data_IF_288841850966
#
_entry.id   IF_288841850966
#
_cell.length_a   1.000
_cell.length_b   1.000
_cell.length_c   1.000
_cell.angle_alpha   90.00
_cell.angle_beta   90.00
_cell.angle_gamma   90.00
#
_symmetry.space_group_name_H-M   'P 1'
#
loop_
_entity.id
_entity.type
_entity.pdbx_description
1 polymer ?
#
# COMPACT_ATOMS: atom_id res chain seq x y z
N UNK A 1 11.70 -44.25 -43.99
CA UNK A 1 11.09 -43.33 -43.23
C UNK A 1 10.66 -43.04 -41.78
N UNK A 2 10.87 -44.13 -41.33
CA UNK A 2 11.11 -44.24 -39.88
C UNK A 2 11.95 -43.27 -39.18
N UNK A 3 13.28 -43.39 -39.32
CA UNK A 3 14.26 -42.86 -38.93
C UNK A 3 14.23 -40.87 -38.85
N UNK A 4 13.77 -40.64 -39.70
CA UNK A 4 13.22 -39.38 -39.81
C UNK A 4 12.28 -38.92 -39.58
N UNK A 5 11.39 -39.50 -39.15
CA UNK A 5 9.89 -39.21 -37.93
C UNK A 5 10.57 -39.61 -36.70
N UNK A 6 11.29 -39.87 -36.39
CA UNK A 6 11.65 -40.63 -34.85
C UNK A 6 12.52 -39.53 -34.54
N UNK A 7 13.18 -39.24 -35.31
CA UNK A 7 14.71 -37.62 -35.67
C UNK A 7 13.67 -36.99 -34.95
N UNK A 8 12.70 -36.41 -36.02
CA UNK A 8 11.86 -35.00 -35.80
C UNK A 8 10.84 -35.10 -34.53
N UNK A 9 10.39 -36.34 -33.71
CA UNK A 9 9.46 -37.02 -32.46
C UNK A 9 10.68 -36.06 -32.14
N UNK A 10 11.91 -36.56 -31.62
CA UNK A 10 12.46 -36.65 -30.17
C UNK A 10 12.98 -34.73 -30.23
N UNK A 11 13.75 -34.71 -31.42
CA UNK A 11 13.56 -32.88 -31.79
C UNK A 11 12.63 -32.51 -31.10
N UNK A 12 11.32 -32.65 -31.34
CA UNK A 12 9.82 -31.33 -31.36
C UNK A 12 10.34 -31.89 -29.62
N UNK A 13 9.99 -32.88 -28.95
CA UNK A 13 9.98 -33.67 -27.30
C UNK A 13 10.81 -32.92 -26.48
N UNK A 14 12.24 -32.56 -27.51
CA UNK A 14 12.86 -31.85 -26.26
C UNK A 14 12.85 -30.30 -26.34
N UNK A 15 12.45 -29.84 -27.54
CA UNK A 15 12.08 -28.33 -27.43
C UNK A 15 11.18 -27.93 -26.91
N UNK A 16 9.76 -28.73 -26.69
CA UNK A 16 8.67 -28.76 -26.10
C UNK A 16 8.91 -28.92 -24.23
N UNK A 17 9.70 -29.79 -24.17
CA UNK A 17 10.26 -29.70 -23.02
C UNK A 17 10.87 -28.56 -22.10
N UNK A 18 12.04 -28.12 -23.16
CA UNK A 18 13.01 -27.05 -22.59
C UNK A 18 11.96 -26.01 -22.37
N UNK A 19 11.16 -25.90 -23.55
CA UNK A 19 10.12 -24.40 -23.62
C UNK A 19 9.17 -24.51 -22.52
N UNK A 20 8.61 -25.46 -22.05
CA UNK A 20 8.15 -25.52 -20.84
C UNK A 20 8.62 -25.41 -19.62
N UNK A 21 10.22 -26.35 -19.18
CA UNK A 21 11.04 -25.99 -18.35
C UNK A 21 11.62 -24.42 -18.14
N UNK A 22 11.87 -23.81 -19.42
CA UNK A 22 12.07 -22.76 -19.16
C UNK A 22 10.59 -21.29 -18.71
N UNK A 23 9.34 -22.48 -19.44
CA UNK A 23 8.28 -21.47 -19.12
C UNK A 23 7.84 -21.27 -17.48
N UNK A 24 8.31 -22.35 -16.64
CA UNK A 24 8.22 -22.59 -15.26
C UNK A 24 9.04 -21.81 -14.30
N UNK A 25 10.64 -22.45 -15.06
CA UNK A 25 11.05 -21.31 -14.57
C UNK A 25 11.49 -20.14 -14.08
N UNK A 26 10.76 -19.14 -15.39
CA UNK A 26 10.99 -17.92 -15.25
C UNK A 26 9.65 -17.65 -14.91
N UNK A 27 8.42 -18.50 -14.38
CA UNK A 27 7.26 -18.02 -13.92
C UNK A 27 7.81 -17.93 -11.92
N UNK A 28 9.10 -19.15 -11.67
CA UNK A 28 8.63 -18.84 -10.65
C UNK A 28 10.17 -18.04 -10.34
N UNK A 29 11.11 -17.46 -10.92
CA UNK A 29 12.09 -16.53 -10.82
C UNK A 29 10.65 -15.06 -10.74
N UNK A 30 10.00 -15.44 -11.79
CA UNK A 30 9.10 -13.63 -12.27
C UNK A 30 8.22 -13.76 -10.54
N UNK A 31 7.45 -15.00 -10.11
CA UNK A 31 7.13 -14.64 -8.85
C UNK A 31 7.67 -14.58 -7.74
N UNK A 32 8.83 -15.05 -7.09
CA UNK A 32 10.21 -14.66 -6.11
C UNK A 32 10.59 -13.43 -6.25
N UNK A 33 10.97 -12.68 -7.80
CA UNK A 33 11.00 -11.19 -7.80
C UNK A 33 10.04 -10.36 -7.94
N UNK A 34 8.98 -10.83 -8.28
CA UNK A 34 7.72 -9.40 -8.23
C UNK A 34 7.34 -9.80 -6.82
N UNK A 35 7.20 -10.48 -5.43
CA UNK A 35 7.20 -10.46 -4.13
C UNK A 35 8.22 -9.73 -3.82
N UNK A 36 9.20 -9.76 -4.08
CA UNK A 36 10.08 -8.85 -3.51
C UNK A 36 10.36 -7.76 -3.91
N UNK A 37 10.32 -7.14 -4.92
CA UNK A 37 9.54 -5.91 -5.25
C UNK A 37 8.66 -5.39 -4.93
N UNK A 38 7.52 -6.07 -4.84
CA UNK A 38 6.67 -5.62 -4.70
C UNK A 38 6.12 -4.86 -2.46
N UNK A 39 7.20 -6.10 -2.25
CA UNK A 39 7.29 -5.76 -0.38
C UNK A 39 8.15 -4.59 0.01
N UNK A 40 9.31 -4.49 -0.96
CA UNK A 40 10.09 -3.54 -0.76
C UNK A 40 9.26 -2.57 -1.20
N UNK A 41 8.77 -1.74 -2.48
CA UNK A 41 7.98 -0.79 -2.90
C UNK A 41 6.86 -0.64 -1.72
N UNK A 42 6.18 -1.51 -1.36
CA UNK A 42 5.12 -1.26 -0.79
C UNK A 42 5.67 -0.87 1.02
N UNK A 43 7.19 -1.65 1.60
CA UNK A 43 7.68 -1.16 2.36
C UNK A 43 8.41 0.26 2.67
N UNK A 44 8.48 0.96 1.41
CA UNK A 44 9.08 2.21 1.25
C UNK A 44 8.13 3.07 1.55
N UNK A 45 9.14 4.05 2.66
CA UNK A 45 8.48 5.23 3.27
C UNK A 45 7.81 6.28 1.90
N UNK A 46 6.75 7.05 2.46
CA UNK A 46 6.61 8.15 1.29
C UNK A 46 7.74 8.69 1.00
N UNK A 47 8.43 9.63 2.41
CA UNK A 47 9.69 10.08 2.40
C UNK A 47 10.99 9.13 1.29
N UNK A 48 10.94 8.25 1.48
CA UNK A 48 12.07 7.27 1.18
C UNK A 48 11.63 7.15 -0.79
N UNK A 49 10.53 6.88 -0.96
CA UNK A 49 10.12 6.70 -2.37
C UNK A 49 10.52 7.39 -3.67
N UNK A 50 9.99 8.91 -3.09
CA UNK A 50 10.36 9.85 -3.79
C UNK A 50 10.87 11.18 -3.29
N UNK A 51 11.56 11.55 -2.80
CA UNK A 51 12.25 12.62 -1.98
C UNK A 51 11.93 14.23 -2.37
N UNK A 52 11.81 14.36 -3.53
CA UNK A 52 11.22 15.83 -4.45
C UNK A 52 10.17 15.71 -4.47
N UNK A 53 9.27 14.87 -4.61
CA UNK A 53 7.34 14.56 -4.68
C UNK A 53 7.32 15.05 -2.86
N UNK A 54 7.40 14.13 -2.00
CA UNK A 54 7.74 14.50 -0.31
C UNK A 54 8.28 15.94 0.37
N UNK A 55 8.95 16.64 -0.21
CA UNK A 55 9.49 17.91 -0.27
C UNK A 55 8.25 18.53 -0.61
N UNK A 56 8.06 18.54 -2.42
CA UNK A 56 6.90 19.44 -2.64
C UNK A 56 5.32 19.41 -1.43
N UNK A 57 5.51 18.17 -1.46
CA UNK A 57 3.89 17.83 -0.71
C UNK A 57 4.16 18.10 0.82
N UNK A 58 5.13 18.31 1.47
CA UNK A 58 5.16 18.73 2.92
C UNK A 58 4.87 19.97 3.17
N UNK A 59 6.08 20.34 2.36
CA UNK A 59 5.87 22.28 2.20
C UNK A 59 4.04 22.39 1.68
N UNK A 60 3.94 22.15 0.85
CA UNK A 60 2.84 22.34 0.17
C UNK A 60 1.34 22.59 2.01
N UNK A 61 1.45 21.31 2.51
CA UNK A 61 0.59 21.07 3.66
C UNK A 61 1.34 21.94 4.73
N UNK A 62 2.46 22.33 5.02
CA UNK A 62 2.74 23.27 6.04
C UNK A 62 2.54 24.96 5.72
N UNK A 63 3.01 25.18 4.36
CA UNK A 63 2.80 26.42 3.90
C UNK A 63 1.52 26.68 3.15
N UNK A 64 0.52 26.25 3.04
CA UNK A 64 -0.80 26.50 2.32
C UNK A 64 -2.18 25.91 3.18
N UNK A 65 -2.02 24.76 3.33
CA UNK A 65 -2.93 23.67 4.26
C UNK A 65 -3.42 24.12 5.19
N UNK A 66 -2.23 23.94 5.97
CA UNK A 66 -1.65 24.32 7.54
C UNK A 66 -2.53 25.62 8.41
N UNK A 67 -2.08 26.50 7.31
CA UNK A 67 -2.84 27.53 7.75
C UNK A 67 -4.41 27.74 7.46
N UNK A 68 -4.61 27.53 6.37
CA UNK A 68 -6.07 27.40 6.08
C UNK A 68 -6.83 26.26 7.15
N UNK A 69 -6.50 25.47 7.39
CA UNK A 69 -6.90 24.43 8.34
C UNK A 69 -6.63 25.31 9.74
N UNK A 70 -5.48 26.18 10.28
CA UNK A 70 -5.60 26.89 11.44
C UNK A 70 -6.88 27.74 11.25
N UNK A 71 -7.07 28.85 10.43
CA UNK A 71 -8.37 29.40 10.14
C UNK A 71 -9.95 28.59 10.77
N UNK A 72 -9.51 27.42 10.27
CA UNK A 72 -11.20 27.37 10.21
C UNK A 72 -11.17 26.11 11.68
N UNK A 73 -9.82 26.13 12.40
CA UNK A 73 -9.70 25.29 13.45
C UNK A 73 -9.98 26.72 14.40
N UNK A 74 -9.65 27.90 14.49
CA UNK A 74 -9.98 29.23 14.93
C UNK A 74 -11.26 29.66 14.99
N UNK A 75 -11.98 29.16 13.67
CA UNK A 75 -13.46 29.74 13.85
C UNK A 75 -14.83 28.71 14.77
N UNK A 76 -14.22 28.05 14.48
CA UNK A 76 -14.99 26.25 15.02
C UNK A 76 -14.57 26.22 16.58
N UNK A 77 -13.13 27.09 17.39
CA UNK A 77 -13.18 26.84 18.44
C UNK A 77 -13.70 28.51 18.94
N UNK A 78 -14.12 29.31 18.17
CA UNK A 78 -15.02 30.86 18.86
C UNK A 78 -16.21 30.72 18.65
N UNK A 79 -16.91 29.37 17.70
CA UNK A 79 -18.14 29.15 17.37
C UNK A 79 -18.74 28.52 18.79
N UNK A 80 -17.66 27.30 19.06
CA UNK A 80 -18.37 26.53 20.46
C UNK A 80 -17.97 27.30 21.86
N UNK A 81 -16.85 28.19 21.86
CA UNK A 81 -17.29 29.18 23.44
C UNK A 81 -18.30 30.09 23.27
N UNK A 82 -18.42 30.88 22.02
CA UNK A 82 -19.86 31.55 22.07
C UNK A 82 -21.24 30.46 22.18
N UNK A 83 -21.11 29.22 21.71
CA UNK A 83 -22.17 28.38 22.20
C UNK A 83 -22.27 28.48 23.66
N UNK A 84 -21.34 28.17 24.17
CA UNK A 84 -20.54 27.76 25.87
C UNK A 84 -21.17 28.85 26.83
N UNK A 85 -21.00 30.12 26.35
CA UNK A 85 -21.35 31.04 26.50
C UNK A 85 -23.21 31.63 26.59
N UNK A 86 -23.68 31.50 25.77
CA UNK A 86 -25.19 31.42 25.18
C UNK A 86 -26.05 30.46 26.17
N UNK A 87 -25.47 28.86 26.26
CA UNK A 87 -25.96 28.50 27.05
C UNK A 87 -26.96 28.51 28.38
N UNK A 88 -25.70 29.23 28.91
CA UNK A 88 -25.92 29.62 30.33
C UNK A 88 -26.82 31.13 30.36
N UNK A 89 -27.67 31.45 30.72
CA UNK A 89 -28.62 32.10 30.17
C UNK A 89 -28.73 33.30 31.59
N UNK A 90 -27.33 33.46 32.12
CA UNK A 90 -27.14 34.42 33.28
C UNK A 90 -25.19 34.15 33.22
N UNK A 91 -25.02 35.32 32.76
CA UNK A 91 -23.48 35.93 32.61
C UNK A 91 -23.05 35.98 33.96
N UNK A 92 -23.72 36.07 34.80
CA UNK A 92 -23.14 35.64 36.14
C UNK A 92 -21.80 34.39 36.62
N UNK A 93 -22.59 33.34 36.04
CA UNK A 93 -22.07 31.76 36.49
C UNK A 93 -21.43 31.57 34.89
N UNK A 94 -20.13 31.88 34.68
CA UNK A 94 -19.19 31.00 33.64
C UNK A 94 -18.57 30.19 34.16
N UNK A 95 -19.10 29.07 34.58
CA UNK A 95 -18.53 27.91 34.89
C UNK A 95 -17.18 27.86 34.60
N UNK A 96 -16.09 28.30 35.74
CA UNK A 96 -14.45 28.18 34.95
C UNK A 96 -13.75 27.04 34.55
N UNK A 97 -14.60 26.06 35.20
CA UNK A 97 -13.95 24.94 34.59
C UNK A 97 -14.47 24.57 33.58
N UNK A 98 -15.68 24.55 32.88
CA UNK A 98 -15.75 24.62 31.83
C UNK A 98 -14.92 25.56 30.55
N UNK A 99 -14.69 26.90 30.82
CA UNK A 99 -13.66 27.48 30.25
C UNK A 99 -12.38 26.80 30.29
N UNK A 100 -11.91 26.09 30.82
CA UNK A 100 -10.22 24.94 31.41
C UNK A 100 -10.59 24.11 30.38
N UNK A 101 -11.81 23.42 30.41
CA UNK A 101 -11.74 22.24 29.78
C UNK A 101 -11.53 22.74 27.96
N UNK A 102 -12.48 23.90 27.90
CA UNK A 102 -12.45 24.60 26.52
C UNK A 102 -10.88 24.83 25.66
N UNK A 103 -10.37 25.38 26.81
CA UNK A 103 -8.92 25.93 26.48
C UNK A 103 -8.03 24.70 26.36
N UNK A 104 -8.07 23.47 27.44
CA UNK A 104 -7.45 22.73 27.49
C UNK A 104 -7.48 21.44 25.91
N UNK A 105 -8.91 21.49 25.40
CA UNK A 105 -9.40 21.05 24.11
C UNK A 105 -8.69 21.89 22.90
N UNK A 106 -8.88 22.71 22.88
CA UNK A 106 -8.63 23.97 22.05
C UNK A 106 -7.01 23.37 22.00
N UNK A 107 -6.36 23.76 23.31
CA UNK A 107 -4.73 23.67 23.07
C UNK A 107 -4.18 22.24 22.73
N UNK A 108 -4.63 21.05 22.92
CA UNK A 108 -4.40 19.91 22.47
C UNK A 108 -4.90 19.76 20.44
N UNK A 109 -5.67 20.57 20.35
CA UNK A 109 -6.39 20.17 18.77
C UNK A 109 -5.69 21.37 17.90
N UNK A 110 -5.18 22.18 18.89
CA UNK A 110 -3.43 23.14 17.66
C UNK A 110 -2.47 22.07 17.81
N UNK A 111 -2.05 21.63 18.74
CA UNK A 111 -0.66 20.68 19.04
C UNK A 111 -1.03 19.56 17.84
N UNK A 112 -2.29 18.74 17.49
CA UNK A 112 -2.70 18.17 16.96
C UNK A 112 -2.16 18.49 15.69
N UNK A 113 -3.19 19.52 15.34
CA UNK A 113 -3.32 19.86 13.73
C UNK A 113 -1.75 20.95 12.93
N UNK A 114 -0.65 21.07 14.24
CA UNK A 114 0.31 21.69 13.91
C UNK A 114 1.42 20.43 13.68
N UNK A 115 1.08 19.36 14.01
CA UNK A 115 1.68 18.20 13.67
C UNK A 115 1.19 16.97 13.23
N UNK A 116 0.11 17.22 12.31
CA UNK A 116 -1.03 16.32 11.56
C UNK A 116 0.44 15.46 10.66
N UNK A 117 1.13 16.09 9.72
CA UNK A 117 1.67 15.84 8.90
C UNK A 117 2.90 14.56 9.71
N UNK A 118 3.29 14.75 10.73
CA UNK A 118 4.66 14.10 11.21
C UNK A 118 3.56 12.92 11.82
N UNK A 119 3.02 13.22 12.45
CA UNK A 119 1.74 11.84 12.96
C UNK A 119 1.47 10.84 12.14
N UNK A 120 0.88 11.51 10.61
CA UNK A 120 0.94 10.85 9.79
C UNK A 120 1.56 9.65 9.26
N UNK A 121 2.94 10.44 9.28
CA UNK A 121 4.37 10.03 8.61
C UNK A 121 4.84 8.46 9.84
N UNK A 122 4.72 9.37 10.43
CA UNK A 122 5.31 8.02 11.93
C UNK A 122 4.56 6.97 11.83
N UNK A 123 2.96 7.24 11.04
CA UNK A 123 2.43 5.79 10.74
C UNK A 123 2.47 4.98 10.03
N UNK A 124 2.87 5.45 9.18
CA UNK A 124 3.91 5.16 7.97
C UNK A 124 4.85 4.29 8.12
N UNK A 125 5.71 4.88 8.54
CA UNK A 125 7.36 4.29 9.70
C UNK A 125 7.18 2.96 10.32
N UNK A 126 5.81 3.36 10.83
CA UNK A 126 5.28 1.77 11.85
C UNK A 126 5.35 1.15 10.92
N UNK A 127 4.02 0.79 10.07
CA UNK A 127 3.95 0.19 9.29
C UNK A 127 5.03 -0.42 8.17
N UNK A 128 5.98 -0.13 8.06
CA UNK A 128 6.93 -0.46 6.92
C UNK A 128 7.35 -1.56 7.55
N UNK A 129 8.05 -1.83 9.25
CA UNK A 129 8.09 -2.55 9.69
C UNK A 129 7.50 -3.69 9.48
N UNK A 130 6.43 -4.32 9.90
CA UNK A 130 5.03 -4.88 9.85
C UNK A 130 5.47 -5.59 8.23
N UNK A 131 5.40 -4.54 7.16
CA UNK A 131 5.50 -5.08 5.60
C UNK A 131 6.48 -5.87 5.30
N UNK A 132 7.78 -5.48 5.95
CA UNK A 132 9.34 -6.25 5.71
C UNK A 132 9.10 -7.17 6.18
N UNK A 133 8.53 -7.54 7.41
CA UNK A 133 8.22 -8.98 8.18
C UNK A 133 7.36 -9.54 7.09
N UNK A 134 6.41 -9.18 6.57
CA UNK A 134 5.59 -10.25 6.28
C UNK A 134 5.68 -10.46 4.72
N UNK A 135 6.69 -9.80 4.03
CA UNK A 135 7.61 -10.04 2.87
C UNK A 135 8.77 -11.62 3.14
N UNK A 136 9.32 -11.02 3.90
CA UNK A 136 10.00 -12.37 4.06
C UNK A 136 9.47 -13.74 4.29
N UNK A 137 8.13 -13.85 5.18
CA UNK A 137 7.50 -14.63 5.24
C UNK A 137 7.27 -15.51 3.76
N UNK A 138 6.47 -14.83 3.21
CA UNK A 138 6.08 -15.30 1.65
C UNK A 138 7.35 -15.63 1.11
N UNK A 139 8.39 -15.01 0.88
CA UNK A 139 9.69 -15.49 -0.28
C UNK A 139 10.23 -16.90 0.25
N UNK A 140 9.95 -17.26 1.56
CA UNK A 140 10.85 -18.20 2.61
C UNK A 140 9.83 -19.50 2.22
N UNK A 141 8.40 -19.46 1.09
CA UNK A 141 7.25 -20.66 1.40
C UNK A 141 7.22 -20.82 -0.23
N UNK A 142 8.25 -19.82 -1.70
CA UNK A 142 8.14 -19.35 -2.55
C UNK A 142 9.13 -20.53 -3.56
N UNK A 143 10.39 -21.14 -2.37
CA UNK A 143 11.03 -21.78 -2.99
C UNK A 143 10.81 -23.24 -3.98
N UNK A 144 11.43 -23.43 -4.98
CA UNK A 144 11.09 -24.68 -5.52
C UNK A 144 12.66 -25.35 -5.89
N UNK A 145 12.66 -26.52 -5.43
CA UNK A 145 13.72 -27.05 -4.88
C UNK A 145 14.42 -27.63 -6.08
N UNK A 146 15.50 -27.72 -6.46
CA UNK A 146 15.91 -28.09 -7.96
C UNK A 146 15.50 -30.02 -7.58
N UNK A 147 15.66 -30.42 -6.59
CA UNK A 147 15.08 -31.72 -6.82
C UNK A 147 13.36 -31.64 -7.37
N UNK A 148 12.10 -30.99 -7.14
CA UNK A 148 11.35 -31.30 -7.76
C UNK A 148 11.46 -30.74 -9.26
N UNK A 149 11.95 -30.19 -9.46
CA UNK A 149 12.42 -29.74 -11.50
C UNK A 149 12.93 -30.82 -11.74
N UNK A 150 14.10 -31.23 -11.45
CA UNK A 150 14.21 -32.31 -11.88
C UNK A 150 13.15 -33.95 -11.96
N UNK A 151 12.37 -33.76 -11.12
CA UNK A 151 11.35 -34.88 -11.26
C UNK A 151 10.02 -35.05 -12.23
N UNK A 152 10.02 -33.06 -12.56
CA UNK A 152 9.07 -33.17 -13.23
C UNK A 152 10.05 -32.64 -14.66
N UNK A 153 10.84 -32.85 -14.59
CA UNK A 153 11.23 -33.14 -16.09
C UNK A 153 11.40 -34.47 -16.45
N UNK A 154 11.27 -35.60 -15.88
CA UNK A 154 12.07 -37.24 -15.82
C UNK A 154 10.22 -37.23 -16.57
N UNK A 155 9.57 -36.58 -15.46
CA UNK A 155 8.17 -37.15 -15.95
C UNK A 155 7.52 -36.59 -17.21
N UNK A 156 8.07 -35.07 -17.74
CA UNK A 156 7.83 -34.74 -19.14
C UNK A 156 8.01 -36.03 -20.11
N UNK A 157 9.60 -36.21 -20.23
CA UNK A 157 9.84 -37.04 -20.67
C UNK A 157 9.37 -38.39 -21.15
N UNK A 158 9.04 -38.25 -20.18
CA UNK A 158 8.20 -39.83 -20.37
C UNK A 158 6.37 -40.08 -21.19
N UNK A 159 6.14 -38.23 -21.41
CA UNK A 159 4.83 -37.88 -22.26
C UNK A 159 4.93 -38.06 -23.55
N UNK A 160 3.95 -38.08 -24.26
CA UNK A 160 3.54 -38.22 -25.80
C UNK A 160 3.63 -36.69 -26.26
N UNK A 161 4.12 -36.33 -27.15
CA UNK A 161 3.95 -34.96 -27.99
C UNK A 161 2.26 -34.15 -27.77
N UNK A 162 1.58 -34.85 -27.69
CA UNK A 162 0.28 -34.55 -27.89
C UNK A 162 -0.19 -33.29 -26.38
N UNK A 163 0.16 -34.27 -25.50
CA UNK A 163 -0.05 -33.49 -24.21
C UNK A 163 1.16 -32.76 -23.83
N UNK A 164 2.43 -32.98 -24.43
CA UNK A 164 3.33 -31.66 -24.29
C UNK A 164 3.17 -30.06 -24.74
N UNK A 165 2.46 -30.53 -26.25
CA UNK A 165 2.20 -29.56 -26.93
C UNK A 165 1.28 -28.89 -25.72
N UNK A 166 -0.17 -29.24 -25.49
CA UNK A 166 -1.06 -28.71 -24.69
C UNK A 166 -0.12 -28.08 -23.54
N UNK A 167 1.20 -29.02 -22.34
CA UNK A 167 1.47 -28.14 -21.33
C UNK A 167 2.28 -27.03 -21.98
N UNK A 168 2.84 -27.16 -22.74
CA UNK A 168 3.94 -25.87 -23.53
C UNK A 168 2.92 -24.69 -23.88
N UNK A 169 1.72 -24.75 -24.35
CA UNK A 169 0.74 -23.73 -24.59
C UNK A 169 0.08 -23.28 -23.49
N UNK A 170 -0.35 -24.30 -22.23
CA UNK A 170 -0.87 -23.63 -21.20
C UNK A 170 0.54 -22.99 -20.01
N UNK A 171 1.55 -23.53 -20.10
CA UNK A 171 2.54 -23.06 -19.49
C UNK A 171 2.79 -21.34 -20.24
N UNK A 172 3.17 -21.12 -20.92
CA UNK A 172 2.84 -19.83 -21.97
C UNK A 172 1.75 -18.96 -21.48
N UNK A 173 0.97 -19.61 -21.93
CA UNK A 173 -0.31 -18.90 -21.10
C UNK A 173 -0.17 -18.14 -19.80
N UNK A 174 0.11 -19.15 -19.00
CA UNK A 174 0.39 -18.73 -17.87
C UNK A 174 1.41 -17.67 -17.22
N UNK A 175 2.41 -17.90 -17.95
CA UNK A 175 3.31 -16.92 -18.15
C UNK A 175 3.16 -15.86 -18.72
N UNK A 176 2.20 -15.41 -19.23
CA UNK A 176 1.90 -14.48 -20.13
C UNK A 176 0.79 -13.68 -18.97
N UNK A 177 0.05 -14.10 -18.44
CA UNK A 177 -0.74 -13.85 -17.30
C UNK A 177 -0.17 -13.08 -16.21
N UNK A 178 0.84 -13.75 -15.55
CA UNK A 178 1.80 -13.87 -14.55
C UNK A 178 2.82 -12.23 -14.51
N UNK A 179 3.02 -11.94 -16.24
CA UNK A 179 3.70 -10.45 -16.40
C UNK A 179 2.82 -9.45 -16.48
N UNK A 180 1.15 -9.90 -17.01
CA UNK A 180 0.32 -8.92 -17.27
C UNK A 180 0.04 -8.07 -15.52
N UNK A 181 -0.04 -9.61 -15.06
CA UNK A 181 -0.59 -9.03 -13.39
C UNK A 181 0.54 -8.56 -12.93
N UNK A 182 1.75 -8.53 -12.80
CA UNK A 182 3.21 -7.69 -12.37
C UNK A 182 2.35 -5.89 -13.05
N UNK A 183 2.39 -6.02 -14.08
CA UNK A 183 2.42 -4.67 -14.73
C UNK A 183 0.84 -4.05 -13.67
N UNK A 184 -0.13 -5.24 -13.41
CA UNK A 184 -1.06 -4.30 -13.01
C UNK A 184 -0.95 -3.93 -11.48
N UNK A 185 -0.15 -4.77 -10.52
CA UNK A 185 0.15 -4.44 -9.39
C UNK A 185 1.11 -3.06 -9.56
N UNK A 186 2.00 -3.25 -10.40
CA UNK A 186 2.86 -1.98 -10.57
C UNK A 186 2.11 -0.50 -10.35
N UNK A 187 1.04 -0.79 -11.10
CA UNK A 187 0.31 0.74 -11.57
C UNK A 187 -0.38 0.87 -10.60
N UNK A 188 -0.97 -0.19 -9.64
CA UNK A 188 -1.99 -0.08 -8.04
C UNK A 188 -0.79 0.43 -6.99
N UNK A 189 0.37 -0.15 -7.23
CA UNK A 189 1.17 0.13 -5.89
C UNK A 189 1.20 1.64 -5.95
N UNK A 190 1.72 2.17 -7.24
CA UNK A 190 2.50 3.57 -7.60
C UNK A 190 0.88 4.48 -7.68
N UNK A 191 -0.23 3.75 -7.86
CA UNK A 191 -1.29 4.85 -7.69
C UNK A 191 -1.81 5.50 -6.37
N UNK A 192 -1.24 4.31 -5.45
CA UNK A 192 -1.48 3.98 -4.16
C UNK A 192 -0.49 5.24 -3.85
N UNK A 193 0.35 4.86 -3.70
CA UNK A 193 1.59 5.94 -3.34
C UNK A 193 1.09 7.69 -3.87
N UNK A 194 0.91 8.10 -4.70
CA UNK A 194 0.01 9.25 -4.86
C UNK A 194 -1.08 9.38 -3.93
N UNK A 195 -2.04 8.25 -3.87
CA UNK A 195 -2.63 8.52 -2.99
C UNK A 195 -2.42 9.20 -1.67
N UNK A 196 -1.77 8.35 -1.05
CA UNK A 196 -1.38 8.46 0.14
C UNK A 196 -0.46 9.92 0.04
N UNK A 197 0.45 10.46 -0.35
CA UNK A 197 0.65 11.80 -0.69
C UNK A 197 -0.58 12.99 -1.07
N UNK A 198 -1.50 13.01 -1.66
CA UNK A 198 -2.83 13.36 -1.72
C UNK A 198 -3.38 13.83 -0.23
N UNK A 199 -3.56 12.41 0.08
CA UNK A 199 -4.55 12.65 1.39
C UNK A 199 -3.67 13.33 2.73
N UNK A 200 -2.21 12.89 2.78
CA UNK A 200 -1.24 13.41 3.70
C UNK A 200 -1.61 14.67 3.74
N UNK A 201 -1.03 15.71 2.59
CA UNK A 201 -1.20 16.79 1.98
C UNK A 201 -2.14 17.46 2.83
N UNK A 202 -3.55 17.07 2.81
CA UNK A 202 -4.81 17.64 2.87
C UNK A 202 -5.12 16.88 4.41
N UNK A 203 -4.45 15.87 4.95
CA UNK A 203 -5.07 15.99 6.24
C UNK A 203 -5.05 16.69 7.81
N UNK A 204 -4.57 18.06 7.34
CA UNK A 204 -4.51 18.97 8.20
C UNK A 204 -6.21 19.57 8.36
N UNK A 205 -6.73 19.29 6.79
CA UNK A 205 -8.15 20.23 6.95
C UNK A 205 -9.34 19.51 7.64
N UNK A 206 -9.27 18.03 7.66
CA UNK A 206 -10.43 17.48 8.66
C UNK A 206 -10.25 17.42 9.71
N UNK A 207 -8.79 17.38 10.29
CA UNK A 207 -8.79 17.15 11.65
C UNK A 207 -9.09 18.89 12.37
N UNK A 208 -9.06 19.80 11.42
CA UNK A 208 -9.65 21.06 12.33
C UNK A 208 -10.87 20.81 12.77
N UNK A 209 -11.74 20.76 12.18
CA UNK A 209 -12.86 20.43 12.33
C UNK A 209 -13.45 19.22 13.36
N UNK A 210 -13.01 17.97 12.84
CA UNK A 210 -13.41 16.30 13.37
C UNK A 210 -12.98 16.50 15.15
N UNK A 211 -11.93 17.22 15.78
CA UNK A 211 -11.84 17.32 16.76
C UNK A 211 -12.35 18.55 17.80
N UNK A 212 -13.26 18.88 16.97
CA UNK A 212 -14.01 19.93 17.85
C UNK A 212 -15.96 19.26 18.10
N UNK A 213 -15.82 18.71 17.29
CA UNK A 213 -17.40 17.53 17.21
C UNK A 213 -17.38 16.79 17.47
N UNK A 214 -16.34 16.26 18.32
CA UNK A 214 -16.64 14.48 18.88
C UNK A 214 -17.34 14.75 19.80
N UNK A 215 -17.82 15.71 20.44
CA UNK A 215 -18.49 15.66 21.38
C UNK A 215 -19.95 15.64 21.57
N UNK A 216 -20.99 16.54 20.03
CA UNK A 216 -22.15 16.23 19.76
C UNK A 216 -22.71 15.29 19.81
N UNK A 217 -21.94 13.94 19.52
CA UNK A 217 -22.58 12.92 18.82
C UNK A 217 -22.42 12.44 20.09
N UNK A 218 -21.69 12.02 21.42
CA UNK A 218 -22.11 11.55 22.44
C UNK A 218 -22.83 11.83 23.66
N UNK A 219 -23.57 13.56 23.60
CA UNK A 219 -24.52 14.21 24.55
C UNK A 219 -25.81 13.42 23.72
N UNK A 220 -26.28 13.34 22.05
CA UNK A 220 -27.05 13.07 21.80
C UNK A 220 -27.54 11.31 21.98
N UNK A 221 -26.76 10.52 22.29
CA UNK A 221 -27.05 9.12 22.78
C UNK A 221 -27.43 9.08 24.23
#
# INVERSE_FOLDING_TARGET
>A
MDFLTDWLTNWLKELLIGGIMGNLEGLFDTVNTQVGEIAAQVGTTPAAWHAGVFSLIRQLSETVILPIAGMVLTFVATYELIQMLLEKNNMHEVDVANLYKWMFKTACAILILSNTFNIVMAVFDVSQSVIAQAGGLIQGSTDVSADMLAELETSLEAMDLGPLLGLWLQSALIGFTMKAMGIIIFVLVYGRMLEIYLLTSLAPIPVSYTHLRAHETAANL
#
